data_IF_171470001643
#
_entry.id   IF_171470001643
#
_cell.length_a   1.000
_cell.length_b   1.000
_cell.length_c   1.000
_cell.angle_alpha   90.00
_cell.angle_beta   90.00
_cell.angle_gamma   90.00
#
_symmetry.space_group_name_H-M   'P 1'
#
loop_
_entity.id
_entity.type
_entity.pdbx_description
1 polymer ?
#
# COMPACT_ATOMS: atom_id res chain seq x y z
N UNK A 1 -8.29 36.58 7.57
CA UNK A 1 -7.67 35.77 8.28
C UNK A 1 -8.10 34.22 8.79
N UNK A 2 -9.37 34.55 9.82
CA UNK A 2 -10.18 33.27 10.49
C UNK A 2 -10.60 32.41 9.91
N UNK A 3 -11.32 32.94 8.84
CA UNK A 3 -11.44 32.21 7.35
C UNK A 3 -10.15 31.12 6.84
N UNK A 4 -9.10 31.32 6.65
CA UNK A 4 -8.08 31.19 6.02
C UNK A 4 -7.91 30.15 6.91
N UNK A 5 -7.29 30.33 7.82
CA UNK A 5 -7.08 29.52 9.16
C UNK A 5 -8.12 28.10 9.20
N UNK A 6 -8.97 28.27 9.26
CA UNK A 6 -10.20 27.50 9.18
C UNK A 6 -10.17 26.43 7.90
N UNK A 7 -10.03 27.06 7.07
CA UNK A 7 -9.88 26.01 6.06
C UNK A 7 -8.66 25.45 5.61
N UNK A 8 -7.64 26.00 6.11
CA UNK A 8 -6.21 25.24 6.48
C UNK A 8 -6.37 24.19 7.09
N UNK A 9 -6.82 24.32 8.18
CA UNK A 9 -7.30 23.23 9.58
C UNK A 9 -8.03 22.23 9.14
N UNK A 10 -9.15 22.75 7.91
CA UNK A 10 -10.23 21.66 7.40
C UNK A 10 -9.74 20.74 6.63
N UNK A 11 -8.14 21.47 6.11
CA UNK A 11 -7.77 20.59 4.76
C UNK A 11 -6.61 19.73 5.37
N UNK A 12 -5.86 20.11 6.68
CA UNK A 12 -5.08 19.40 7.02
C UNK A 12 -5.71 18.10 7.90
N UNK A 13 -7.00 18.49 8.40
CA UNK A 13 -8.22 16.95 8.84
C UNK A 13 -8.13 15.94 7.63
N UNK A 14 -9.01 16.38 6.71
CA UNK A 14 -9.15 15.91 5.60
C UNK A 14 -7.68 14.74 5.20
N UNK A 15 -6.55 15.37 5.38
CA UNK A 15 -5.46 15.23 4.58
C UNK A 15 -4.96 13.82 6.07
N UNK A 16 -5.24 14.08 6.81
CA UNK A 16 -4.95 13.20 8.21
C UNK A 16 -5.75 11.83 8.30
N UNK A 17 -7.05 12.42 7.87
CA UNK A 17 -8.08 11.29 7.88
C UNK A 17 -7.51 10.41 6.07
N UNK A 18 -7.17 10.83 5.37
CA UNK A 18 -7.22 10.19 4.25
C UNK A 18 -5.80 9.40 4.08
N UNK A 19 -5.08 9.90 5.17
CA UNK A 19 -3.66 9.27 5.44
C UNK A 19 -4.22 7.84 6.62
N UNK A 20 -4.83 8.32 7.60
CA UNK A 20 -5.57 6.45 7.92
C UNK A 20 -5.87 5.93 7.38
N UNK A 21 -6.82 6.51 6.54
CA UNK A 21 -7.67 5.24 5.58
C UNK A 21 -6.75 4.40 4.86
N UNK A 22 -5.50 4.89 4.20
CA UNK A 22 -4.82 4.52 3.08
C UNK A 22 -3.67 3.47 3.98
N UNK A 23 -3.32 3.75 5.28
CA UNK A 23 -3.38 3.16 6.08
C UNK A 23 -3.32 1.52 6.59
N UNK A 24 -4.51 1.71 6.57
CA UNK A 24 -5.51 0.60 6.90
C UNK A 24 -6.25 -0.46 5.87
N UNK A 25 -5.33 -1.82 5.59
CA UNK A 25 -6.80 -2.34 4.88
C UNK A 25 -7.85 -2.21 5.08
N UNK A 26 -8.35 -3.19 6.68
CA UNK A 26 -9.30 -2.76 7.17
C UNK A 26 -10.65 -1.45 6.74
N UNK A 27 -10.38 -0.40 6.86
CA UNK A 27 -10.50 0.73 6.42
C UNK A 27 -10.55 0.64 5.09
N UNK A 28 -10.10 0.61 4.21
CA UNK A 28 -10.49 0.70 2.44
C UNK A 28 -11.19 -0.38 2.02
N UNK A 29 -11.21 -1.87 2.52
CA UNK A 29 -12.55 -2.76 2.17
C UNK A 29 -13.84 -2.31 2.80
N UNK A 30 -13.38 -1.69 4.41
CA UNK A 30 -15.17 -1.15 4.69
C UNK A 30 -15.33 0.45 3.38
N UNK A 31 -14.30 0.98 3.52
CA UNK A 31 -14.80 2.38 2.28
C UNK A 31 -15.74 1.65 0.98
N UNK A 32 -14.67 0.47 0.84
CA UNK A 32 -15.03 -0.04 -0.33
C UNK A 32 -16.60 -0.62 -0.56
N UNK A 33 -16.81 -1.35 0.97
CA UNK A 33 -18.36 -2.20 0.57
C UNK A 33 -19.23 -0.75 0.94
N UNK A 34 -19.17 0.09 1.38
CA UNK A 34 -19.68 1.53 1.66
C UNK A 34 -20.39 1.95 0.52
N UNK A 35 -19.15 2.30 -0.45
CA UNK A 35 -19.16 2.68 -1.71
C UNK A 35 -19.47 1.73 -3.05
N UNK A 36 -19.56 0.52 -2.92
CA UNK A 36 -20.08 -0.42 -4.11
C UNK A 36 -21.05 -1.50 -3.52
N UNK A 37 -22.20 -0.61 -2.65
CA UNK A 37 -23.46 -1.55 -1.73
C UNK A 37 -23.74 -2.43 -2.89
N UNK A 38 -23.74 -2.43 -4.02
CA UNK A 38 -24.27 -3.68 -4.87
C UNK A 38 -23.54 -4.59 -5.27
N UNK A 39 -21.90 -4.65 -4.86
CA UNK A 39 -21.49 -5.74 -5.00
C UNK A 39 -21.37 -6.84 -3.81
N UNK A 40 -21.33 -7.77 -4.25
CA UNK A 40 -21.73 -9.48 -3.96
C UNK A 40 -20.03 -9.74 -3.94
N UNK A 41 -19.67 -10.67 -1.87
CA UNK A 41 -19.18 -11.23 -1.67
C UNK A 41 -19.11 -12.69 -2.27
N UNK A 42 -17.88 -13.34 -2.72
CA UNK A 42 -18.08 -14.70 -3.13
C UNK A 42 -17.15 -15.43 -2.31
N UNK A 43 -17.36 -16.13 -1.83
CA UNK A 43 -17.00 -17.17 -0.80
C UNK A 43 -15.92 -18.58 -1.72
N UNK A 44 -16.36 -18.47 -2.78
CA UNK A 44 -15.44 -19.67 -3.51
C UNK A 44 -14.82 -19.21 -4.75
N UNK A 45 -13.53 -18.74 -4.02
CA UNK A 45 -12.49 -18.09 -4.97
C UNK A 45 -11.26 -19.45 -4.69
N UNK A 46 -10.10 -19.33 -5.79
CA UNK A 46 -9.14 -19.95 -5.45
C UNK A 46 -7.94 -18.74 -6.16
N UNK A 47 -7.07 -18.37 -5.06
CA UNK A 47 -5.98 -17.73 -5.79
C UNK A 47 -4.96 -18.48 -6.89
N UNK A 48 -4.59 -18.19 -7.30
CA UNK A 48 -3.96 -18.82 -8.57
C UNK A 48 -2.30 -18.99 -8.64
N UNK A 49 -2.37 -17.39 -8.78
CA UNK A 49 -0.79 -16.85 -8.96
C UNK A 49 -0.50 -15.29 -7.94
N UNK A 50 0.60 -15.32 -7.40
CA UNK A 50 0.96 -13.90 -6.85
C UNK A 50 2.11 -14.11 -7.21
N UNK A 51 2.65 -12.53 -7.63
CA UNK A 51 4.13 -12.62 -8.86
C UNK A 51 4.17 -11.16 -8.14
N UNK A 52 5.49 -10.96 -7.59
CA UNK A 52 6.26 -9.93 -6.64
C UNK A 52 7.93 -9.40 -7.87
N UNK A 53 7.34 -7.89 -8.12
CA UNK A 53 8.31 -7.07 -8.54
C UNK A 53 8.84 -5.98 -7.87
N UNK A 54 9.91 -5.59 -8.72
CA UNK A 54 10.35 -3.99 -7.66
C UNK A 54 9.90 -3.10 -8.42
N UNK A 55 9.47 -1.97 -8.33
CA UNK A 55 9.35 -0.69 -8.74
C UNK A 55 10.07 0.61 -8.07
N UNK A 56 10.21 1.31 -8.68
CA UNK A 56 11.22 2.57 -8.26
C UNK A 56 9.45 3.31 -7.80
N UNK A 57 8.65 3.08 -8.69
CA UNK A 57 6.98 3.97 -8.63
C UNK A 57 6.70 4.91 -6.91
N UNK A 58 6.48 6.21 -7.20
CA UNK A 58 6.12 6.75 -8.26
C UNK A 58 7.24 7.40 -9.02
N UNK A 59 8.13 7.41 -8.67
CA UNK A 59 9.70 8.23 -9.05
C UNK A 59 10.43 7.21 -10.03
N UNK A 60 9.93 7.69 -11.25
CA UNK A 60 10.55 6.75 -12.18
C UNK A 60 12.47 6.76 -12.61
N UNK A 61 12.87 7.33 -10.92
CA UNK A 61 14.58 7.13 -11.32
C UNK A 61 14.98 6.60 -10.40
N UNK A 62 15.81 6.16 -10.27
CA UNK A 62 16.95 5.42 -8.75
C UNK A 62 16.69 4.35 -8.75
N UNK A 63 16.79 4.04 -7.00
CA UNK A 63 16.76 3.06 -6.22
C UNK A 63 14.93 2.18 -6.36
N UNK A 64 15.15 1.18 -6.54
CA UNK A 64 13.84 0.29 -5.86
C UNK A 64 13.21 0.96 -4.74
N UNK A 65 12.01 1.17 -4.66
CA UNK A 65 11.30 2.28 -3.90
C UNK A 65 10.27 1.11 -3.29
N UNK A 66 9.84 0.00 -4.04
CA UNK A 66 9.18 -1.27 -3.06
C UNK A 66 9.22 -2.67 -3.83
N UNK A 67 8.49 -3.42 -3.25
CA UNK A 67 8.08 -4.58 -4.13
C UNK A 67 6.49 -4.75 -4.17
N UNK A 68 5.63 -4.72 -5.88
CA UNK A 68 4.91 -4.64 -5.67
C UNK A 68 4.29 -6.28 -5.99
N UNK A 69 3.06 -6.75 -5.23
CA UNK A 69 2.53 -8.00 -5.73
C UNK A 69 1.17 -7.68 -6.69
N UNK A 70 1.26 -8.61 -7.63
CA UNK A 70 0.27 -8.18 -8.77
C UNK A 70 -0.45 -10.14 -8.07
N UNK A 71 -1.99 -9.92 -8.02
CA UNK A 71 -2.31 -11.41 -7.85
C UNK A 71 -3.57 -11.62 -9.14
N UNK A 72 -3.64 -12.99 -9.54
CA UNK A 72 -4.42 -13.66 -10.42
C UNK A 72 -5.13 -14.49 -9.51
N UNK A 73 -6.68 -14.80 -9.71
CA UNK A 73 -7.40 -15.44 -8.40
C UNK A 73 -8.45 -16.12 -9.67
N UNK A 74 -9.34 -16.85 -9.70
CA UNK A 74 -10.57 -17.82 -9.99
C UNK A 74 -11.23 -17.51 -9.07
N UNK A 75 -12.20 -17.27 -9.70
CA UNK A 75 -13.88 -17.36 -8.94
C UNK A 75 -15.19 -17.78 -9.58
N UNK A 76 -16.22 -18.43 -8.81
CA UNK A 76 -16.94 -18.92 -9.54
C UNK A 76 -18.38 -18.19 -9.29
N UNK A 77 -18.89 -17.57 -10.00
CA UNK A 77 -20.44 -16.82 -9.96
C UNK A 77 -21.21 -17.66 -11.00
N UNK A 78 -22.61 -17.89 -10.40
CA UNK A 78 -23.80 -17.92 -11.80
C UNK A 78 -23.69 -19.08 -12.35
N UNK A 79 -22.89 -20.36 -12.12
CA UNK A 79 -22.26 -21.54 -12.39
C UNK A 79 -21.38 -21.41 -13.86
N UNK A 80 -20.70 -19.97 -13.73
CA UNK A 80 -19.49 -19.99 -14.35
C UNK A 80 -18.27 -19.45 -13.46
N UNK A 81 -17.07 -19.72 -14.46
CA UNK A 81 -15.23 -19.83 -13.41
C UNK A 81 -15.09 -18.67 -13.93
N UNK A 82 -14.83 -17.79 -13.68
CA UNK A 82 -14.05 -16.34 -14.33
C UNK A 82 -12.75 -16.23 -13.18
N UNK A 83 -11.54 -16.04 -14.68
CA UNK A 83 -10.09 -15.55 -13.97
C UNK A 83 -10.00 -14.02 -14.03
N UNK A 84 -9.54 -13.37 -13.07
CA UNK A 84 -9.48 -12.22 -12.49
C UNK A 84 -7.96 -11.89 -12.45
N UNK A 85 -7.33 -10.64 -12.66
CA UNK A 85 -5.94 -10.07 -12.12
C UNK A 85 -5.89 -9.03 -11.69
N UNK A 86 -5.22 -8.27 -10.77
CA UNK A 86 -5.27 -7.33 -9.77
C UNK A 86 -4.03 -7.11 -9.77
N UNK A 87 -3.55 -5.99 -10.41
CA UNK A 87 -2.22 -5.25 -10.63
C UNK A 87 -2.22 -4.85 -9.14
N UNK A 88 -0.92 -4.43 -8.36
CA UNK A 88 -0.81 -3.50 -7.10
C UNK A 88 -1.48 -4.27 -5.78
N UNK A 89 -1.67 -5.64 -5.84
CA UNK A 89 -2.69 -6.07 -4.73
C UNK A 89 -1.93 -5.93 -3.29
N UNK A 90 -1.23 -5.83 -3.46
CA UNK A 90 0.27 -5.39 -2.02
C UNK A 90 1.09 -5.09 -2.58
N UNK A 91 1.45 -3.89 -1.84
CA UNK A 91 2.96 -3.12 -2.05
C UNK A 91 3.67 -3.06 -0.65
N UNK A 92 4.58 -3.13 -1.00
CA UNK A 92 5.84 -2.75 0.68
C UNK A 92 6.52 -1.97 -0.15
N UNK A 93 6.20 -0.78 0.59
CA UNK A 93 7.85 0.35 0.56
C UNK A 93 8.69 0.15 1.49
N UNK A 94 9.61 0.83 0.66
CA UNK A 94 10.89 0.63 1.14
C UNK A 94 10.58 1.36 2.69
N UNK A 95 11.36 0.31 3.96
CA UNK A 95 11.66 1.46 5.22
C UNK A 95 12.69 2.44 5.19
N UNK A 96 14.20 1.52 5.24
CA UNK A 96 14.97 2.26 5.16
C UNK A 96 15.92 2.56 3.90
N UNK A 97 16.90 3.85 3.88
CA UNK A 97 17.57 3.59 2.50
C UNK A 97 18.68 2.93 2.34
N UNK A 98 18.96 1.65 3.07
CA UNK A 98 20.08 0.78 2.94
C UNK A 98 18.82 -0.62 2.72
N UNK A 99 17.57 -0.56 2.44
CA UNK A 99 16.93 -1.67 2.51
C UNK A 99 16.68 -2.64 0.97
N UNK A 100 17.29 -3.19 0.53
CA UNK A 100 17.43 -3.80 -0.85
C UNK A 100 15.88 -3.99 -1.36
N UNK A 101 15.80 -4.58 -2.86
CA UNK A 101 14.36 -5.23 -3.40
C UNK A 101 14.09 -6.99 -2.95
N UNK A 102 15.22 -7.48 -2.92
CA UNK A 102 14.70 -8.63 -2.65
C UNK A 102 14.32 -8.84 -1.06
N UNK A 103 15.01 -8.16 -0.24
CA UNK A 103 14.38 -8.01 1.14
C UNK A 103 12.69 -7.65 1.31
N UNK A 104 12.39 -6.86 0.05
CA UNK A 104 10.98 -5.91 0.39
C UNK A 104 10.35 -7.03 -0.62
N UNK A 105 10.42 -8.15 -1.63
CA UNK A 105 10.12 -9.11 -2.13
C UNK A 105 9.74 -10.00 -1.10
N UNK A 106 10.80 -10.66 -0.40
CA UNK A 106 10.70 -11.44 0.65
C UNK A 106 9.60 -10.98 1.55
N UNK A 107 9.61 -10.13 1.99
CA UNK A 107 8.84 -9.45 3.02
C UNK A 107 7.37 -9.42 2.41
N UNK A 108 6.80 -9.17 0.86
CA UNK A 108 5.86 -8.94 0.39
C UNK A 108 5.08 -10.54 0.50
N UNK A 109 6.08 -11.73 0.08
CA UNK A 109 5.65 -12.56 -0.24
C UNK A 109 5.25 -12.95 1.68
N UNK A 110 6.13 -13.03 2.35
CA UNK A 110 5.80 -13.48 3.68
C UNK A 110 4.44 -12.64 3.96
N UNK A 111 3.86 -11.44 3.61
CA UNK A 111 2.37 -10.90 4.43
C UNK A 111 1.60 -11.42 3.96
N UNK A 112 1.82 -11.84 1.92
CA UNK A 112 0.71 -12.19 1.64
C UNK A 112 0.35 -13.60 1.85
N UNK A 113 1.43 -14.51 1.98
CA UNK A 113 1.29 -15.70 2.95
C UNK A 113 0.43 -15.65 3.91
N UNK A 114 0.81 -14.99 5.25
CA UNK A 114 0.26 -15.08 6.66
C UNK A 114 -1.29 -14.34 6.55
N UNK A 115 -1.49 -13.67 5.24
CA UNK A 115 -2.92 -12.78 4.81
C UNK A 115 -4.14 -14.32 4.25
N UNK A 116 -3.54 -14.92 3.61
CA UNK A 116 -4.12 -16.14 2.81
C UNK A 116 -4.22 -17.06 3.95
N UNK A 117 -3.37 -17.39 4.52
CA UNK A 117 -3.55 -18.32 5.74
C UNK A 117 -4.45 -17.80 7.13
N UNK A 118 -4.62 -16.49 7.30
CA UNK A 118 -5.56 -16.55 7.98
C UNK A 118 -7.48 -15.86 7.16
N UNK A 119 -7.39 -16.36 6.33
CA UNK A 119 -8.83 -15.46 5.43
C UNK A 119 -8.49 -14.66 5.57
N UNK A 120 -7.78 -13.63 5.47
CA UNK A 120 -8.20 -12.07 5.58
C UNK A 120 -8.14 -11.59 4.13
N UNK A 121 -8.22 -12.48 3.22
CA UNK A 121 -8.41 -12.37 1.26
C UNK A 121 -9.79 -12.15 1.04
N UNK A 122 -10.40 -11.34 0.62
CA UNK A 122 -12.19 -11.05 -0.14
C UNK A 122 -12.00 -11.17 -1.46
N UNK A 123 -12.88 -11.83 -2.37
CA UNK A 123 -13.36 -11.50 -3.17
C UNK A 123 -14.62 -11.04 -3.70
N UNK A 124 -15.14 -9.80 -4.45
CA UNK A 124 -15.98 -9.16 -4.42
C UNK A 124 -16.49 -8.68 -5.79
N UNK A 125 -17.59 -9.20 -6.68
CA UNK A 125 -18.18 -9.35 -7.73
C UNK A 125 -19.00 -7.83 -7.99
N UNK A 126 -18.97 -7.69 -9.32
CA UNK A 126 -20.57 -6.72 -9.39
C UNK A 126 -21.27 -7.42 -10.51
N UNK A 127 -22.61 -7.60 -10.10
CA UNK A 127 -23.20 -8.53 -10.93
C UNK A 127 -23.63 -7.46 -12.38
N UNK A 128 -23.92 -6.02 -11.55
CA UNK A 128 -24.32 -5.76 -13.16
C UNK A 128 -23.33 -5.24 -13.91
N UNK A 129 -21.80 -5.15 -13.82
CA UNK A 129 -20.74 -4.25 -14.12
C UNK A 129 -19.67 -5.40 -14.71
N UNK A 130 -20.30 -7.14 -14.37
CA UNK A 130 -18.89 -7.94 -15.12
C UNK A 130 -17.72 -7.85 -14.26
N UNK A 131 -17.96 -6.87 -13.16
CA UNK A 131 -16.08 -6.74 -12.78
C UNK A 131 -15.83 -7.51 -11.09
N UNK A 132 -14.90 -7.57 -10.78
CA UNK A 132 -14.67 -8.19 -9.79
C UNK A 132 -13.29 -7.71 -9.41
N UNK A 133 -13.23 -8.17 -8.03
CA UNK A 133 -12.14 -7.06 -6.80
C UNK A 133 -11.83 -7.74 -5.99
N UNK A 134 -10.38 -7.76 -5.50
CA UNK A 134 -10.28 -8.81 -4.47
C UNK A 134 -9.21 -7.77 -3.48
N UNK A 135 -10.35 -8.06 -2.00
CA UNK A 135 -9.60 -7.03 -1.03
C UNK A 135 -8.86 -8.07 0.16
N UNK A 136 -8.22 -6.99 0.62
CA UNK A 136 -7.45 -7.69 2.25
C UNK A 136 -8.59 -7.08 3.26
N UNK A 137 -8.29 -7.90 3.97
CA UNK A 137 -9.43 -7.31 5.11
C UNK A 137 -8.85 -7.89 7.12
N UNK A 138 -7.37 -7.77 7.10
CA UNK A 138 -6.39 -7.45 7.93
C UNK A 138 -6.63 -6.62 8.80
N UNK A 139 -7.03 -6.38 10.12
CA UNK A 139 -7.76 -5.15 10.89
C UNK A 139 -5.60 -4.70 11.49
N UNK A 140 -5.99 -3.62 11.72
CA UNK A 140 -4.92 -2.71 12.12
C UNK A 140 -4.22 -1.97 11.06
N UNK A 141 -3.07 -1.31 11.66
CA UNK A 141 -2.50 -0.54 10.69
C UNK A 141 -1.02 -1.16 9.99
N UNK A 142 -1.10 -1.17 8.97
CA UNK A 142 -0.20 -1.26 7.47
C UNK A 142 0.79 -0.08 6.89
N UNK A 143 1.23 0.50 8.49
CA UNK A 143 1.85 1.71 7.72
C UNK A 143 2.93 1.47 6.79
N UNK A 144 3.92 0.13 6.57
CA UNK A 144 4.64 -0.27 5.26
C UNK A 144 4.00 -0.25 4.41
N UNK A 145 2.70 -0.27 4.00
CA UNK A 145 2.12 -0.90 2.73
C UNK A 145 1.28 0.27 2.41
N UNK A 146 1.75 1.89 2.92
CA UNK A 146 0.94 2.68 2.70
C UNK A 146 1.85 3.68 1.85
N UNK A 147 1.23 4.47 1.31
CA UNK A 147 1.88 5.49 0.29
C UNK A 147 2.83 6.55 1.52
N UNK A 148 2.43 6.56 2.84
CA UNK A 148 2.78 7.35 4.17
C UNK A 148 4.40 7.05 3.81
N UNK A 149 4.96 6.19 4.10
CA UNK A 149 6.43 5.50 4.03
C UNK A 149 6.94 6.41 3.15
N UNK A 150 6.67 7.34 1.73
CA UNK A 150 7.55 7.80 1.19
C UNK A 150 7.86 9.26 1.46
N UNK A 151 6.77 9.45 3.01
CA UNK A 151 7.49 11.14 3.48
C UNK A 151 8.24 10.37 4.31
N UNK A 152 8.61 9.61 5.03
CA UNK A 152 9.41 8.89 6.13
C UNK A 152 10.74 8.92 5.54
N UNK A 153 11.04 8.21 4.24
CA UNK A 153 12.01 8.01 3.42
C UNK A 153 12.88 9.00 3.31
N UNK A 154 12.10 10.44 2.62
CA UNK A 154 12.56 11.96 2.04
C UNK A 154 13.06 12.44 3.53
N UNK A 155 12.39 12.21 4.59
CA UNK A 155 12.74 12.91 5.72
C UNK A 155 14.23 11.70 6.47
N UNK A 156 14.43 11.08 6.21
CA UNK A 156 15.96 10.52 6.77
C UNK A 156 17.07 10.49 5.31
N UNK A 157 16.63 10.90 4.53
CA UNK A 157 17.78 11.80 3.65
C UNK A 157 17.82 13.11 3.86
N UNK A 158 16.96 13.84 4.06
CA UNK A 158 17.47 14.87 5.01
C UNK A 158 18.29 14.88 5.93
N UNK A 159 18.23 14.31 7.14
CA UNK A 159 18.76 13.94 8.01
C UNK A 159 20.26 13.74 7.97
N UNK A 160 20.66 12.72 6.78
CA UNK A 160 21.65 12.07 6.40
C UNK A 160 22.23 13.49 5.93
N UNK A 161 21.45 14.61 5.11
CA UNK A 161 22.53 15.61 4.39
C UNK A 161 22.76 16.49 5.63
N UNK A 162 21.96 16.88 6.91
CA UNK A 162 22.41 17.65 7.95
C UNK A 162 23.73 16.92 8.78
N UNK A 163 23.54 16.04 8.89
CA UNK A 163 24.44 15.07 9.48
C UNK A 163 25.59 15.39 8.73
N UNK A 164 25.92 15.03 7.61
CA UNK A 164 26.79 15.34 6.47
C UNK A 164 27.47 16.67 6.33
N UNK A 165 26.57 17.52 6.41
CA UNK A 165 27.04 19.22 6.47
C UNK A 165 27.40 19.75 7.78
N UNK A 166 27.25 19.17 9.05
CA UNK A 166 27.26 19.26 10.33
C UNK A 166 29.26 18.68 10.11
N UNK A 167 29.44 17.73 9.94
CA UNK A 167 30.71 16.70 10.52
C UNK A 167 31.52 17.39 9.33
N UNK A 168 31.26 18.41 8.07
CA UNK A 168 32.16 19.54 7.28
C UNK A 168 32.25 20.34 7.49
N UNK A 169 31.40 20.93 8.53
CA UNK A 169 31.33 22.27 9.09
C UNK A 169 32.63 22.48 10.27
N UNK A 170 32.62 20.93 11.10
CA UNK A 170 33.40 20.69 12.25
C UNK A 170 34.42 20.63 11.36
N UNK A 171 34.55 19.78 10.18
CA UNK A 171 36.30 19.29 10.25
C UNK A 171 37.00 20.56 9.05
N UNK A 172 36.24 21.46 8.93
CA UNK A 172 36.90 22.71 7.82
C UNK A 172 36.92 23.59 9.50
N UNK A 173 35.89 23.73 10.37
CA UNK A 173 36.25 24.85 11.21
C UNK A 173 37.82 24.50 11.79
N UNK A 174 38.01 23.35 12.49
CA UNK A 174 39.40 23.12 12.90
C UNK A 174 40.62 23.00 12.03
N UNK A 175 40.56 23.21 10.87
CA UNK A 175 41.45 23.90 9.82
C UNK A 175 41.69 25.11 10.27
#
# INVERSE_FOLDING_TARGET
MKLFIKLLLSLVAIFIILLLVTSSFFLQSKFFELTHSNWIEVKNYKIINYEVYCSSKPWRRGMDRNARGDIKYQYTYDKSTKVSEQDDFLIVYRLLISENCEEMKEKNISIFNELNKNNKIKVFISPDLNGSKILITKKGLSFRNSWMINLILEIQLIFLILIGLIIYLTVTSKK
#
